data_IF_881436353700
#
_entry.id   IF_881436353700
#
_cell.length_a   1.000
_cell.length_b   1.000
_cell.length_c   1.000
_cell.angle_alpha   90.00
_cell.angle_beta   90.00
_cell.angle_gamma   90.00
#
_symmetry.space_group_name_H-M   'P 1'
#
loop_
_entity.id
_entity.type
_entity.pdbx_description
1 polymer ?
#
# COMPACT_ATOMS: atom_id res chain seq x y z
N UNK A 1 -16.84 10.01 12.96
CA UNK A 1 -16.72 8.38 13.23
C UNK A 1 -16.27 8.33 14.57
N UNK A 2 -15.29 8.92 15.46
CA UNK A 2 -14.98 8.78 16.80
C UNK A 2 -15.80 9.73 17.34
N UNK A 3 -17.00 9.29 17.40
CA UNK A 3 -18.18 10.13 18.36
C UNK A 3 -18.88 9.43 19.47
N UNK A 4 -18.52 9.77 20.40
CA UNK A 4 -19.24 8.98 21.82
C UNK A 4 -20.88 8.36 21.77
N UNK A 5 -21.38 9.36 20.56
CA UNK A 5 -22.77 8.56 20.19
C UNK A 5 -23.32 7.71 19.21
N UNK A 6 -22.17 7.57 18.32
CA UNK A 6 -22.12 6.58 17.21
C UNK A 6 -22.90 5.35 17.36
N UNK A 7 -23.99 4.91 16.91
CA UNK A 7 -24.80 3.48 17.29
C UNK A 7 -24.67 2.63 16.30
N UNK A 8 -24.22 1.84 16.68
CA UNK A 8 -23.90 1.00 15.26
C UNK A 8 -25.07 -0.25 15.25
N UNK A 9 -26.10 0.34 16.20
CA UNK A 9 -27.58 -0.64 15.65
C UNK A 9 -28.40 0.03 14.94
N UNK A 10 -27.77 1.36 14.48
CA UNK A 10 -28.48 2.02 13.23
C UNK A 10 -27.77 1.34 12.43
N UNK A 11 -28.75 0.88 11.21
CA UNK A 11 -28.15 0.59 9.78
C UNK A 11 -27.63 2.15 8.72
N UNK A 12 -27.95 2.86 8.87
CA UNK A 12 -26.75 4.02 8.28
C UNK A 12 -25.91 4.32 8.75
N UNK A 13 -26.00 4.39 10.19
CA UNK A 13 -24.08 4.27 10.78
C UNK A 13 -23.13 3.10 10.50
N UNK A 14 -24.22 2.08 10.83
CA UNK A 14 -23.26 0.90 10.89
C UNK A 14 -22.87 0.58 8.92
N UNK A 15 -23.91 1.26 8.14
CA UNK A 15 -23.63 1.32 6.85
C UNK A 15 -21.95 2.61 6.30
N UNK A 16 -22.26 3.48 7.14
CA UNK A 16 -21.29 4.17 7.08
C UNK A 16 -20.02 4.34 7.90
N UNK A 17 -20.15 3.46 9.10
CA UNK A 17 -18.48 2.84 9.32
C UNK A 17 -18.17 1.67 8.68
N UNK A 18 -19.04 0.96 8.04
CA UNK A 18 -18.71 -0.04 6.92
C UNK A 18 -17.56 0.37 5.12
N UNK A 19 -18.26 1.17 5.36
CA UNK A 19 -17.60 2.46 3.78
C UNK A 19 -16.34 2.77 4.42
N UNK A 20 -16.42 3.68 5.97
CA UNK A 20 -15.03 4.02 6.11
C UNK A 20 -14.08 3.06 6.34
N UNK A 21 -14.66 2.22 7.25
CA UNK A 21 -13.70 1.29 7.14
C UNK A 21 -12.87 0.08 6.05
N UNK A 22 -13.77 0.04 5.16
CA UNK A 22 -13.69 0.23 3.68
C UNK A 22 -12.32 0.81 3.52
N UNK A 23 -12.76 2.18 2.94
CA UNK A 23 -11.49 3.36 2.92
C UNK A 23 -10.35 2.90 3.68
N UNK A 24 -10.58 2.66 5.07
CA UNK A 24 -9.44 2.59 6.04
C UNK A 24 -8.14 1.30 5.17
N UNK A 25 -8.80 0.15 5.35
CA UNK A 25 -8.65 -0.85 5.22
C UNK A 25 -8.21 -1.84 4.05
N UNK A 26 -8.26 -1.01 2.86
CA UNK A 26 -8.92 -1.56 1.50
C UNK A 26 -8.01 -0.64 0.18
N UNK A 27 -8.36 0.94 1.01
CA UNK A 27 -7.86 1.73 0.21
C UNK A 27 -6.45 2.29 0.34
N UNK A 28 -6.73 3.00 2.04
CA UNK A 28 -5.05 3.55 2.70
C UNK A 28 -3.96 2.66 2.70
N UNK A 29 -4.71 1.32 3.44
CA UNK A 29 -3.72 0.58 3.95
C UNK A 29 -3.01 -0.41 2.22
N UNK A 30 -3.91 -1.16 2.08
CA UNK A 30 -3.93 -1.78 0.82
C UNK A 30 -3.70 -1.16 -0.46
N UNK A 31 -3.80 -0.05 -0.21
CA UNK A 31 -3.58 0.48 -1.85
C UNK A 31 -2.51 1.80 -1.86
N UNK A 32 -2.77 2.70 -0.95
CA UNK A 32 -2.18 3.81 -0.96
C UNK A 32 -0.71 3.20 -0.05
N UNK A 33 -0.48 2.82 0.91
CA UNK A 33 0.85 2.75 1.43
C UNK A 33 1.37 1.75 0.30
N UNK A 34 0.30 0.63 0.05
CA UNK A 34 1.55 -0.68 -1.01
C UNK A 34 2.05 0.44 -2.02
N UNK A 35 1.43 1.16 -3.11
CA UNK A 35 1.99 1.97 -3.99
C UNK A 35 2.63 2.88 -3.68
N UNK A 36 2.49 3.76 -2.55
CA UNK A 36 3.58 4.92 -2.25
C UNK A 36 4.44 5.00 -2.17
N UNK A 37 5.16 3.24 -1.67
CA UNK A 37 6.55 2.96 -1.34
C UNK A 37 7.14 3.02 -2.88
N UNK A 38 6.50 2.55 -3.86
CA UNK A 38 7.03 2.12 -5.18
C UNK A 38 8.25 2.89 -5.66
N UNK A 39 8.28 4.52 -5.48
CA UNK A 39 9.23 5.37 -5.81
C UNK A 39 10.40 5.41 -5.06
N UNK A 40 10.54 4.90 -3.96
CA UNK A 40 11.52 4.61 -3.04
C UNK A 40 12.41 3.27 -3.62
N UNK A 41 11.69 2.49 -4.26
CA UNK A 41 12.13 0.91 -4.67
C UNK A 41 11.99 0.97 -6.08
N UNK A 42 12.12 2.04 -6.89
CA UNK A 42 12.14 1.91 -7.70
C UNK A 42 13.79 2.67 -8.14
N UNK A 43 14.22 3.48 -7.16
CA UNK A 43 15.47 3.96 -6.47
C UNK A 43 16.26 2.67 -6.32
N UNK A 44 15.75 2.26 -5.48
CA UNK A 44 16.31 0.97 -4.89
C UNK A 44 16.96 -0.02 -6.12
N UNK A 45 16.24 -0.43 -7.14
CA UNK A 45 16.48 -0.79 -8.02
C UNK A 45 17.90 -0.54 -9.19
N UNK A 46 18.19 0.62 -8.70
CA UNK A 46 18.97 1.46 -9.61
C UNK A 46 20.40 1.88 -8.26
N UNK A 47 19.80 0.91 -6.98
CA UNK A 47 21.10 0.59 -5.89
C UNK A 47 20.97 2.63 -5.22
N UNK A 48 19.83 3.24 -5.25
CA UNK A 48 19.80 4.38 -4.76
C UNK A 48 19.14 4.58 -3.73
N UNK A 49 19.17 4.68 -2.73
CA UNK A 49 18.43 4.95 -1.19
C UNK A 49 18.29 3.70 -0.83
N UNK A 50 19.29 3.01 -0.60
CA UNK A 50 18.97 1.01 -0.28
C UNK A 50 18.55 0.91 1.36
N UNK A 51 19.12 2.03 2.33
CA UNK A 51 18.68 2.00 3.41
C UNK A 51 17.78 2.44 3.64
N UNK A 52 16.79 3.46 3.17
CA UNK A 52 15.07 3.69 3.31
C UNK A 52 14.41 2.88 2.26
N UNK A 53 14.91 1.95 1.23
CA UNK A 53 14.01 1.40 0.75
C UNK A 53 13.80 -0.65 1.59
N UNK A 54 14.72 -0.81 2.58
CA UNK A 54 14.88 -2.08 3.45
C UNK A 54 14.02 -1.01 4.93
N UNK A 55 14.24 0.08 5.23
CA UNK A 55 12.71 0.46 6.15
C UNK A 55 11.67 0.41 5.63
N UNK A 56 11.69 0.49 4.86
CA UNK A 56 9.91 0.82 3.70
C UNK A 56 9.80 -0.97 3.63
N UNK A 57 10.24 -1.53 3.42
CA UNK A 57 10.09 -2.98 2.74
C UNK A 57 9.67 -3.59 4.80
N UNK A 58 10.18 -3.32 5.74
CA UNK A 58 9.85 -3.93 6.90
C UNK A 58 8.42 -3.31 7.01
N UNK A 59 8.17 -1.66 6.55
CA UNK A 59 6.67 -1.12 6.56
C UNK A 59 5.81 -2.46 6.06
N UNK A 60 5.97 -2.29 4.65
CA UNK A 60 5.19 -3.17 3.35
C UNK A 60 5.18 -4.73 3.96
N UNK A 61 5.86 -5.07 5.04
CA UNK A 61 5.31 -6.51 5.30
C UNK A 61 4.11 -6.45 6.08
N UNK A 62 4.39 -5.24 7.06
CA UNK A 62 3.06 -5.24 8.45
C UNK A 62 1.85 -4.69 7.61
N UNK A 63 1.93 -3.91 6.36
CA UNK A 63 0.92 -3.17 5.89
C UNK A 63 0.24 -4.43 5.04
N UNK A 64 1.02 -5.39 4.30
CA UNK A 64 0.43 -6.76 3.64
C UNK A 64 -0.22 -7.46 4.93
N UNK A 65 0.00 -7.80 5.80
CA UNK A 65 -0.79 -7.99 7.20
C UNK A 65 -1.85 -7.58 7.90
N UNK A 66 -1.70 -5.73 8.16
CA UNK A 66 -2.94 -4.99 8.19
C UNK A 66 -4.05 -4.92 7.30
N UNK A 67 -3.57 -5.30 5.96
CA UNK A 67 -4.85 -5.08 4.67
C UNK A 67 -5.54 -6.85 4.90
N UNK A 68 -4.29 -7.38 5.29
CA UNK A 68 -5.25 -9.02 4.94
C UNK A 68 -6.02 -8.80 6.36
N UNK A 69 -5.82 -8.80 7.09
CA UNK A 69 -6.92 -8.40 8.46
C UNK A 69 -7.90 -7.46 7.93
N UNK A 70 -8.32 -5.96 7.75
CA UNK A 70 -8.78 -5.47 7.37
C UNK A 70 -9.67 -6.23 6.41
N UNK A 71 -9.67 -6.49 5.62
CA UNK A 71 -10.13 -7.48 4.42
C UNK A 71 -10.92 -8.55 5.30
N UNK A 72 -10.59 -8.71 5.69
CA UNK A 72 -11.29 -10.50 7.02
C UNK A 72 -12.50 -9.76 7.71
N UNK A 73 -11.79 -8.71 8.57
CA UNK A 73 -12.99 -7.66 9.34
C UNK A 73 -14.30 -7.17 8.33
N UNK A 74 -13.40 -6.85 6.95
CA UNK A 74 -14.96 -6.32 6.40
C UNK A 74 -15.84 -6.99 6.10
N UNK A 75 -15.52 -8.35 5.29
CA UNK A 75 -15.83 -9.62 4.40
C UNK A 75 -17.03 -9.91 5.98
N UNK A 76 -16.64 -10.45 7.35
CA UNK A 76 -17.29 -10.77 7.95
C UNK A 76 -18.25 -10.23 8.83
N UNK A 77 -17.73 -8.29 8.67
CA UNK A 77 -19.00 -8.01 9.17
C UNK A 77 -20.15 -7.77 7.87
N UNK A 78 -19.63 -7.32 6.92
CA UNK A 78 -20.92 -7.31 5.33
C UNK A 78 -22.12 -8.54 5.74
N UNK A 79 -20.93 -9.91 6.03
CA UNK A 79 -21.97 -10.83 5.84
C UNK A 79 -22.49 -11.53 7.96
N UNK A 80 -22.15 -11.61 8.62
CA UNK A 80 -23.07 -11.32 9.88
C UNK A 80 -23.86 -10.39 9.82
N UNK A 81 -23.99 -8.68 9.45
CA UNK A 81 -24.51 -7.72 9.16
C UNK A 81 -25.64 -8.07 8.08
N UNK A 82 -25.75 -8.91 7.24
CA UNK A 82 -26.38 -8.83 5.90
C UNK A 82 -26.28 -7.21 5.16
N UNK A 83 -25.05 -6.59 5.40
CA UNK A 83 -24.84 -5.57 4.93
C UNK A 83 -24.36 -5.75 3.69
N UNK A 84 -25.02 -5.05 2.51
CA UNK A 84 -24.62 -4.33 1.22
C UNK A 84 -23.55 -3.06 1.06
N UNK A 85 -22.89 -2.50 0.54
CA UNK A 85 -22.20 -1.88 0.60
C UNK A 85 -22.73 -1.30 -0.45
N UNK A 86 -23.22 0.18 -0.56
CA UNK A 86 -23.73 0.63 -1.44
C UNK A 86 -22.85 0.96 -2.97
N UNK A 87 -23.31 0.39 -3.92
CA UNK A 87 -22.08 0.85 -5.13
C UNK A 87 -21.82 2.08 -5.85
N UNK A 88 -22.85 3.13 -5.24
CA UNK A 88 -22.34 4.49 -5.58
C UNK A 88 -21.38 5.21 -4.92
N UNK A 89 -21.77 4.68 -3.54
CA UNK A 89 -20.80 5.27 -2.46
C UNK A 89 -19.58 4.67 -2.62
N UNK A 90 -19.09 3.42 -3.03
CA UNK A 90 -18.01 2.77 -3.41
C UNK A 90 -17.36 3.36 -4.69
N UNK A 91 -18.11 3.33 -5.85
CA UNK A 91 -17.66 4.22 -6.71
C UNK A 91 -17.44 5.65 -6.23
N UNK A 92 -17.87 6.42 -5.87
CA UNK A 92 -17.07 7.60 -5.43
C UNK A 92 -16.05 7.86 -4.45
N UNK A 93 -15.26 6.76 -3.38
CA UNK A 93 -14.64 6.25 -2.87
C UNK A 93 -13.70 6.17 -3.71
N UNK A 94 -13.28 5.15 -5.02
CA UNK A 94 -12.48 4.66 -5.85
C UNK A 94 -12.23 6.20 -6.58
N UNK A 95 -13.45 6.46 -7.05
CA UNK A 95 -12.94 7.99 -7.69
C UNK A 95 -12.55 9.01 -7.21
N UNK A 96 -12.20 9.31 -5.81
CA UNK A 96 -11.57 10.52 -5.40
C UNK A 96 -10.10 9.84 -4.65
N UNK A 97 -10.35 8.16 -4.06
CA UNK A 97 -9.22 7.41 -4.24
C UNK A 97 -8.01 7.86 -4.98
N UNK A 98 -8.55 7.64 -6.79
CA UNK A 98 -7.57 7.69 -7.72
C UNK A 98 -7.13 8.94 -7.73
N UNK A 99 -8.46 10.43 -7.98
CA UNK A 99 -7.97 11.57 -8.37
C UNK A 99 -6.72 11.95 -6.79
N UNK A 100 -6.66 11.28 -6.01
CA UNK A 100 -5.66 12.10 -4.64
C UNK A 100 -4.54 11.05 -5.13
N UNK A 101 -4.56 10.02 -5.43
CA UNK A 101 -3.09 9.43 -6.01
C UNK A 101 -2.57 9.80 -7.16
N UNK A 102 -3.26 10.34 -8.24
CA UNK A 102 -3.01 10.68 -9.48
C UNK A 102 -2.52 11.96 -9.08
N UNK A 103 -3.17 13.07 -8.73
CA UNK A 103 -2.23 13.96 -7.83
C UNK A 103 -1.01 14.26 -7.38
N UNK A 104 -0.73 13.30 -6.36
CA UNK A 104 0.09 12.53 -5.62
C UNK A 104 1.28 12.10 -6.62
N UNK A 105 1.22 11.22 -7.73
CA UNK A 105 1.94 11.06 -8.40
C UNK A 105 2.26 11.87 -9.58
N UNK A 106 1.54 12.63 -10.06
CA UNK A 106 2.60 14.13 -10.60
C UNK A 106 2.89 15.25 -9.71
N UNK A 107 2.79 14.80 -8.87
CA UNK A 107 3.30 15.78 -7.56
C UNK A 107 4.69 15.29 -7.66
N UNK A 108 4.91 14.42 -7.03
CA UNK A 108 6.22 13.68 -6.81
C UNK A 108 7.05 12.72 -7.73
N UNK A 109 6.62 12.86 -9.32
CA UNK A 109 7.00 11.87 -10.34
C UNK A 109 7.25 13.33 -11.23
N UNK A 110 6.97 14.48 -11.28
CA UNK A 110 7.34 15.46 -12.18
C UNK A 110 8.13 15.16 -13.60
N UNK A 111 9.57 14.90 -12.99
CA UNK A 111 10.71 13.94 -13.95
C UNK A 111 11.01 12.59 -13.72
N UNK A 112 10.33 11.52 -14.60
CA UNK A 112 10.31 10.45 -14.34
C UNK A 112 11.58 9.58 -14.04
N UNK A 113 11.73 8.65 -13.43
CA UNK A 113 12.68 7.82 -12.75
C UNK A 113 13.01 6.90 -13.96
N UNK A 114 14.16 6.42 -14.23
CA UNK A 114 14.58 5.56 -15.38
C UNK A 114 13.41 4.23 -15.16
N UNK A 115 12.39 3.62 -16.00
CA UNK A 115 11.19 2.62 -15.53
C UNK A 115 10.87 2.88 -14.84
N UNK A 116 10.26 4.05 -14.71
CA UNK A 116 9.16 4.37 -13.23
C UNK A 116 8.86 5.70 -13.68
N UNK A 117 7.42 5.95 -13.77
CA UNK A 117 7.02 7.20 -13.99
C UNK A 117 5.18 7.18 -13.20
N UNK A 118 4.76 8.68 -12.90
CA UNK A 118 3.69 9.15 -12.87
C UNK A 118 2.45 8.14 -13.56
N UNK A 119 2.16 7.48 -14.59
CA UNK A 119 1.62 7.10 -15.38
C UNK A 119 1.49 5.27 -15.07
N UNK A 120 2.71 4.74 -14.78
CA UNK A 120 3.05 3.49 -14.40
C UNK A 120 2.36 3.69 -13.03
N UNK A 121 2.75 4.67 -11.86
CA UNK A 121 2.54 4.48 -10.92
C UNK A 121 0.85 4.20 -10.50
N UNK A 122 0.38 5.01 -11.48
CA UNK A 122 -1.43 5.13 -11.05
C UNK A 122 -1.87 3.98 -12.05
N UNK A 123 -1.23 3.84 -12.56
CA UNK A 123 -1.89 2.16 -13.68
C UNK A 123 -1.75 0.52 -12.44
N UNK A 124 -0.16 1.08 -12.06
CA UNK A 124 0.12 -0.40 -10.95
C UNK A 124 -1.39 -0.42 -9.82
N UNK A 125 -1.75 1.40 -9.44
CA UNK A 125 -2.76 1.64 -8.22
C UNK A 125 -3.99 0.92 -8.62
N UNK A 126 -4.69 1.20 -9.87
CA UNK A 126 -5.72 0.59 -10.48
C UNK A 126 -5.63 -1.37 -10.32
N UNK A 127 -4.26 -1.54 -11.08
CA UNK A 127 -4.44 -3.00 -10.75
C UNK A 127 -4.64 -3.66 -9.36
N UNK A 128 -3.59 -3.04 -7.89
CA UNK A 128 -3.73 -2.89 -6.78
C UNK A 128 -5.37 -3.09 -6.42
N UNK A 129 -5.71 -1.90 -6.52
CA UNK A 129 -7.71 -1.62 -6.55
C UNK A 129 -7.92 -2.67 -6.91
N UNK A 130 -8.33 -3.19 -7.99
CA UNK A 130 -9.18 -4.60 -8.51
C UNK A 130 -8.53 -5.92 -7.76
N UNK A 131 -7.45 -5.82 -7.35
CA UNK A 131 -7.14 -7.39 -6.68
C UNK A 131 -7.68 -7.04 -4.96
N UNK A 132 -8.11 -5.98 -4.62
CA UNK A 132 -8.21 -5.13 -2.82
C UNK A 132 -9.85 -5.38 -3.65
N UNK A 133 -10.71 -5.06 -4.08
CA UNK A 133 -11.95 -5.18 -4.40
C UNK A 133 -12.15 -6.62 -4.88
N UNK A 134 -11.75 -7.34 -5.69
CA UNK A 134 -12.14 -8.75 -5.89
C UNK A 134 -11.59 -9.59 -4.14
N UNK A 135 -10.88 -9.53 -3.81
CA UNK A 135 -10.69 -10.18 -2.28
C UNK A 135 -11.47 -9.81 -1.00
N UNK A 136 -12.64 -8.91 -1.32
CA UNK A 136 -13.64 -8.01 -0.71
C UNK A 136 -14.75 -9.10 -0.67
N UNK A 137 -14.76 -8.76 -2.27
CA UNK A 137 -16.05 -9.53 -2.92
C UNK A 137 -16.90 -8.23 -3.54
N UNK A 138 -16.63 -6.97 -3.47
CA UNK A 138 -16.94 -6.25 -4.22
C UNK A 138 -16.87 -6.20 -6.11
N UNK A 139 -17.50 -5.18 -6.79
CA UNK A 139 -17.16 -4.79 -8.11
C UNK A 139 -15.68 -4.31 -8.31
N UNK A 140 -14.85 -4.62 -9.30
CA UNK A 140 -13.91 -4.18 -9.79
C UNK A 140 -13.89 -2.68 -10.19
N UNK A 141 -12.79 -1.57 -9.51
CA UNK A 141 -13.20 -0.17 -9.97
C UNK A 141 -12.39 0.17 -11.04
N UNK A 142 -11.73 -0.52 -11.87
CA UNK A 142 -10.88 -0.13 -12.32
C UNK A 142 -10.37 -1.22 -13.49
N UNK A 143 -11.55 -2.23 -14.30
CA UNK A 143 -11.90 -2.99 -15.08
C UNK A 143 -10.61 -2.79 -16.12
N UNK A 144 -9.50 -4.08 -16.84
CA UNK A 144 -8.84 -3.59 -17.60
C UNK A 144 -7.57 -3.25 -17.30
N UNK A 145 -7.50 -3.09 -15.75
CA UNK A 145 -5.86 -2.41 -15.36
C UNK A 145 -5.16 -3.40 -15.19
N UNK A 146 -3.84 -3.58 -15.76
CA UNK A 146 -2.77 -4.58 -15.93
C UNK A 146 -2.04 -4.64 -14.69
N UNK A 147 -0.82 -5.56 -14.23
CA UNK A 147 0.18 -5.18 -13.48
C UNK A 147 1.42 -4.81 -14.34
N UNK A 148 1.51 -3.52 -14.34
CA UNK A 148 2.89 -2.89 -15.14
C UNK A 148 3.90 -3.00 -14.03
N UNK A 149 4.15 -2.89 -12.73
CA UNK A 149 5.04 -3.62 -12.05
C UNK A 149 4.86 -4.75 -11.31
N UNK A 150 5.59 -6.08 -12.19
CA UNK A 150 5.83 -6.95 -11.52
C UNK A 150 6.70 -6.98 -10.53
N UNK A 151 8.01 -6.51 -10.64
CA UNK A 151 9.02 -6.22 -9.33
C UNK A 151 8.73 -5.99 -8.06
N UNK A 152 7.41 -5.38 -8.23
CA UNK A 152 6.83 -4.79 -7.33
C UNK A 152 6.39 -5.79 -6.14
N UNK A 153 5.37 -6.78 -6.24
CA UNK A 153 5.26 -7.90 -5.74
C UNK A 153 6.80 -9.21 -5.50
N UNK A 154 7.88 -8.90 -5.77
CA UNK A 154 8.88 -9.31 -5.76
C UNK A 154 8.95 -8.72 -4.45
N UNK A 155 9.70 -7.34 -4.32
CA UNK A 155 9.72 -6.19 -3.26
C UNK A 155 8.81 -6.99 -2.02
N UNK A 156 8.15 -7.09 -2.00
CA UNK A 156 6.70 -7.25 -1.22
C UNK A 156 7.50 -8.41 -0.27
N UNK A 157 7.70 -9.56 -1.34
CA UNK A 157 7.91 -11.35 -0.62
C UNK A 157 9.18 -11.63 -0.50
N UNK A 158 9.97 -10.46 -0.61
CA UNK A 158 11.51 -10.56 0.03
C UNK A 158 11.63 -11.19 1.40
N UNK A 159 11.42 -12.50 1.72
CA UNK A 159 11.86 -12.82 2.96
C UNK A 159 13.61 -12.80 2.69
N UNK A 160 13.91 -11.84 3.21
CA UNK A 160 15.51 -11.47 3.80
C UNK A 160 15.27 -12.53 5.09
N UNK A 161 15.75 -14.09 5.03
CA UNK A 161 16.58 -13.98 5.73
C UNK A 161 17.81 -13.32 5.55
N UNK A 162 18.16 -12.28 6.44
CA UNK A 162 19.43 -12.10 6.97
C UNK A 162 19.47 -13.00 8.16
N UNK A 163 20.59 -13.78 8.08
CA UNK A 163 21.05 -14.06 9.04
C UNK A 163 21.84 -12.96 10.19
N UNK A 164 21.23 -13.05 11.06
CA UNK A 164 21.48 -11.55 12.36
C UNK A 164 23.17 -11.86 12.46
N UNK A 165 23.67 -12.90 11.89
CA UNK A 165 25.45 -13.41 12.20
C UNK A 165 25.76 -13.14 10.80
N UNK A 166 25.25 -12.78 9.63
CA UNK A 166 26.27 -12.75 8.69
C UNK A 166 25.86 -11.46 8.34
N UNK A 167 25.44 -10.01 8.79
CA UNK A 167 25.23 -8.82 8.27
C UNK A 167 26.89 -8.73 9.17
N UNK A 168 27.78 -9.24 7.96
CA UNK A 168 29.53 -8.39 8.42
C UNK A 168 29.37 -6.68 8.75
N UNK A 169 29.64 -6.36 10.15
CA UNK A 169 30.02 -5.26 10.64
C UNK A 169 31.03 -4.88 10.01
N UNK A 170 30.49 -3.56 9.25
CA UNK A 170 31.81 -3.12 8.28
C UNK A 170 31.78 -1.76 8.77
N UNK A 171 31.02 -1.43 10.08
CA UNK A 171 31.73 -0.12 11.00
C UNK A 171 32.68 -0.27 11.99
N UNK A 172 33.59 -1.17 11.62
CA UNK A 172 34.66 -0.94 12.01
C UNK A 172 36.17 -0.39 11.32
N UNK A 173 36.01 0.59 10.28
CA UNK A 173 37.50 1.12 10.17
C UNK A 173 37.58 1.40 12.03
N UNK A 174 38.77 0.95 12.08
CA UNK A 174 39.98 1.29 12.79
C UNK A 174 40.04 2.24 12.18
N UNK A 175 40.08 3.57 12.39
CA UNK A 175 40.66 4.63 11.92
C UNK A 175 42.09 4.34 11.78
N UNK A 176 42.64 4.56 10.76
CA UNK A 176 43.95 4.28 10.19
C UNK A 176 45.07 4.46 10.91
N UNK A 177 46.09 3.29 10.56
CA UNK A 177 47.43 3.87 11.70
C UNK A 177 47.89 5.17 10.77
N UNK A 178 48.05 5.98 11.47
CA UNK A 178 48.97 6.83 11.24
C UNK A 178 50.37 6.65 11.28
N UNK A 179 51.36 6.30 10.28
CA UNK A 179 52.38 6.05 10.34
C UNK A 179 52.64 8.15 10.45
N UNK A 180 53.53 8.43 11.12
CA UNK A 180 54.20 9.55 10.65
C UNK A 180 55.82 9.08 10.45
N UNK A 181 55.98 9.45 9.36
CA UNK A 181 57.54 9.76 9.13
C UNK A 181 57.98 10.27 7.71
#
# INVERSE_FOLDING_TARGET
MLRSDFDLTDRTNLHEFALSYFFFAVIFEGCWFYNGFTPIFALQRRGLMKGAAEQLQYIMRDEVLHCAFGIRVIRELLKEENLALDPQALRQLWDEAEAAESAYAGYILREPILGYNAELHVQQFRFIANRRARQVGVEEPFPGAENVLPWLDEQANLRKEKNFFETRVTEYQTGGALAWD
#
